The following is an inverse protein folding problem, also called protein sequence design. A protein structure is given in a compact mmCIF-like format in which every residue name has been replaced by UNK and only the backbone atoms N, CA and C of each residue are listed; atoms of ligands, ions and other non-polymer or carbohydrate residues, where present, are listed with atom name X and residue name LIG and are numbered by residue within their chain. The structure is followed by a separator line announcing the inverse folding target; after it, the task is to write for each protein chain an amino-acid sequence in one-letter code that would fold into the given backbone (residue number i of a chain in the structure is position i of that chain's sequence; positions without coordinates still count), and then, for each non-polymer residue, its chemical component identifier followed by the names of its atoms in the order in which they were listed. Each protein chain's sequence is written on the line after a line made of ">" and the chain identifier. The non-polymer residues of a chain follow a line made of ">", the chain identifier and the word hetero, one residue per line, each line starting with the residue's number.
data_IF_869482601955
#
_entry.id   IF_869482601955
#
_cell.length_a   1.000
_cell.length_b   1.000
_cell.length_c   1.000
_cell.angle_alpha   90.00
_cell.angle_beta   90.00
_cell.angle_gamma   90.00
#
_symmetry.space_group_name_H-M   'P 1'
#
loop_
_entity.id
_entity.type
_entity.pdbx_description
1 polymer ?
#
# COMPACT_ATOMS: atom_id res chain seq x y z
N UNK A 1 -3.01 -30.63 8.92
CA UNK A 1 -3.89 -30.01 9.10
C UNK A 1 -3.66 -28.14 8.72
N UNK A 2 -4.01 -28.26 7.63
CA UNK A 2 -3.95 -26.24 7.28
C UNK A 2 -3.67 -25.23 8.64
N UNK A 3 -3.19 -24.52 8.98
CA UNK A 3 -2.60 -23.88 9.74
C UNK A 3 -3.20 -21.79 9.64
N UNK A 4 -2.57 -22.23 8.15
CA UNK A 4 -2.39 -20.51 7.69
C UNK A 4 -2.37 -19.35 8.57
N UNK A 5 -1.65 -19.56 9.30
CA UNK A 5 -1.57 -18.69 10.57
C UNK A 5 -0.56 -17.37 10.31
N UNK A 6 -0.28 -17.31 8.87
CA UNK A 6 0.98 -16.33 8.90
C UNK A 6 -0.16 -14.98 8.05
N UNK A 7 0.90 -14.17 8.17
CA UNK A 7 0.43 -12.92 6.93
C UNK A 7 0.78 -13.56 5.41
N UNK A 8 1.93 -14.27 5.72
CA UNK A 8 2.17 -14.79 3.93
C UNK A 8 0.94 -15.76 3.56
N UNK A 9 0.37 -16.25 4.26
CA UNK A 9 -0.54 -17.30 3.74
C UNK A 9 -1.71 -16.33 3.45
N UNK A 10 -1.91 -15.17 3.66
CA UNK A 10 -3.02 -14.90 3.59
C UNK A 10 -2.72 -12.93 2.50
N UNK A 11 -1.29 -12.62 2.70
CA UNK A 11 -1.27 -11.70 1.33
C UNK A 11 -1.57 -11.70 -0.15
N UNK A 12 -1.97 -10.74 -0.49
CA UNK A 12 -1.59 -10.37 -2.16
C UNK A 12 -0.49 -10.35 -2.43
N UNK A 13 -0.07 -11.25 -2.96
CA UNK A 13 1.48 -11.41 -3.58
C UNK A 13 1.67 -10.59 -4.91
N UNK A 14 2.17 -9.85 -5.69
CA UNK A 14 2.90 -9.29 -6.00
C UNK A 14 2.32 -8.18 -6.70
N UNK A 15 1.65 -7.09 -5.73
CA UNK A 15 0.62 -6.15 -6.15
C UNK A 15 2.13 -5.43 -6.75
N UNK A 16 1.07 -4.20 -7.48
CA UNK A 16 1.22 -3.47 -8.51
C UNK A 16 2.09 -1.98 -7.42
N UNK A 17 3.08 -2.13 -8.15
CA UNK A 17 3.85 -0.84 -7.50
C UNK A 17 4.16 0.38 -7.96
N UNK A 18 4.80 1.33 -7.96
CA UNK A 18 5.36 2.40 -8.95
C UNK A 18 6.42 2.48 -8.88
N UNK A 19 7.37 3.39 -9.70
CA UNK A 19 8.78 3.66 -9.07
C UNK A 19 8.60 5.53 -8.88
N UNK A 20 9.50 5.20 -7.52
CA UNK A 20 9.75 7.02 -6.89
C UNK A 20 9.61 8.19 -7.80
N UNK A 21 10.32 8.03 -9.23
CA UNK A 21 10.56 8.70 -9.67
C UNK A 21 9.65 9.60 -11.01
N UNK A 22 8.37 8.66 -11.17
CA UNK A 22 7.06 7.86 -11.77
C UNK A 22 6.37 9.56 -11.09
N UNK A 23 5.61 10.07 -11.66
CA UNK A 23 4.86 11.47 -11.62
C UNK A 23 3.68 11.12 -10.80
N UNK A 24 3.19 12.25 -10.08
CA UNK A 24 2.00 11.97 -9.49
C UNK A 24 0.51 11.82 -10.40
N UNK A 25 1.04 12.34 -11.25
CA UNK A 25 -0.49 11.95 -12.24
C UNK A 25 0.03 10.51 -13.17
N UNK A 26 0.91 9.91 -12.90
CA UNK A 26 1.31 8.63 -13.42
C UNK A 26 0.45 7.30 -12.24
N UNK A 27 0.74 8.06 -11.28
CA UNK A 27 0.07 7.08 -9.88
C UNK A 27 -1.02 7.13 -9.82
N UNK A 28 -1.71 8.53 -10.23
CA UNK A 28 -3.27 8.51 -9.86
C UNK A 28 -3.98 7.63 -10.95
N UNK A 29 -3.95 7.89 -12.19
CA UNK A 29 -3.85 6.88 -13.64
C UNK A 29 -4.11 5.71 -13.14
N UNK A 30 -3.01 4.99 -12.48
CA UNK A 30 -2.39 3.51 -12.33
C UNK A 30 -3.83 2.93 -11.32
N UNK A 31 -3.65 3.89 -10.30
CA UNK A 31 -4.67 3.42 -9.24
C UNK A 31 -6.02 3.16 -9.87
N UNK A 32 -6.13 4.46 -10.64
CA UNK A 32 -7.85 4.32 -11.32
C UNK A 32 -7.60 3.38 -12.21
N UNK A 33 -6.74 3.09 -12.97
CA UNK A 33 -6.84 1.94 -14.32
C UNK A 33 -7.01 0.53 -13.50
N UNK A 34 -6.43 0.43 -12.94
CA UNK A 34 -5.97 -1.12 -11.67
C UNK A 34 -7.17 -0.81 -10.77
N UNK A 35 -8.23 0.20 -10.48
CA UNK A 35 -8.94 0.20 -9.30
C UNK A 35 -8.87 -0.35 -8.10
N UNK A 36 -7.31 0.04 -7.45
CA UNK A 36 -6.63 0.03 -6.19
C UNK A 36 -6.38 1.23 -5.88
N UNK A 37 -5.92 1.20 -4.51
CA UNK A 37 -5.97 2.16 -3.38
C UNK A 37 -4.78 3.05 -2.86
N UNK A 38 -3.90 2.06 -3.61
CA UNK A 38 -2.37 2.41 -2.95
C UNK A 38 -1.12 1.42 -3.76
N UNK A 39 -0.80 2.26 -4.24
CA UNK A 39 0.85 1.19 -4.52
C UNK A 39 1.76 1.70 -3.53
N UNK A 40 2.62 0.54 -3.30
CA UNK A 40 4.23 0.73 -2.82
C UNK A 40 5.24 1.49 -3.69
N UNK A 41 5.54 1.93 -3.58
CA UNK A 41 6.78 3.01 -4.21
C UNK A 41 8.31 2.42 -3.65
N UNK A 42 8.85 2.25 -5.29
CA UNK A 42 10.02 1.50 -5.52
C UNK A 42 11.16 2.30 -5.75
N UNK A 43 12.39 1.92 -5.87
CA UNK A 43 13.67 2.83 -6.13
C UNK A 43 14.90 1.56 -6.34
N UNK A 44 14.79 0.96 -7.44
CA UNK A 44 16.28 -0.05 -8.16
C UNK A 44 15.25 -1.47 -7.02
N UNK A 45 14.46 -1.92 -7.35
CA UNK A 45 14.35 -3.45 -6.71
C UNK A 45 14.04 -2.79 -5.57
N UNK A 46 13.72 -2.08 -4.72
CA UNK A 46 13.59 -2.10 -2.76
C UNK A 46 12.60 -1.06 -2.74
N UNK A 47 11.75 -1.33 -2.05
CA UNK A 47 10.35 -0.96 -0.94
C UNK A 47 11.50 0.91 -0.47
N UNK A 48 10.77 1.77 -0.86
CA UNK A 48 11.15 2.63 -0.54
C UNK A 48 10.12 4.07 0.32
N UNK A 49 8.75 3.71 0.11
CA UNK A 49 7.61 4.23 0.36
C UNK A 49 6.49 3.99 0.13
N UNK A 50 5.17 4.67 0.24
CA UNK A 50 3.68 4.05 0.24
C UNK A 50 2.96 5.52 -0.47
N UNK A 51 2.17 5.22 -1.02
CA UNK A 51 1.06 6.32 -1.68
C UNK A 51 0.04 5.91 -1.94
N UNK A 52 -1.37 6.58 -1.14
CA UNK A 52 -2.47 5.86 -1.43
C UNK A 52 -3.32 6.89 -2.27
N UNK A 53 -4.48 6.48 -2.74
CA UNK A 53 -5.22 7.29 -3.63
C UNK A 53 -5.84 9.33 -2.52
N UNK A 54 -6.34 8.26 -1.04
CA UNK A 54 -6.14 9.92 -0.20
C UNK A 54 -4.99 10.52 -0.49
N UNK A 55 -3.98 10.23 -0.21
CA UNK A 55 -2.48 11.28 -0.65
C UNK A 55 -2.33 12.07 -1.38
N UNK A 56 -2.73 10.90 -1.83
CA UNK A 56 -2.44 11.55 -3.85
C UNK A 56 -3.35 12.67 -4.05
N UNK A 57 -4.92 12.38 -4.25
CA UNK A 57 -5.24 13.49 -4.28
C UNK A 57 -5.58 14.78 -3.25
N UNK A 58 -5.11 14.49 -1.92
CA UNK A 58 -4.90 15.35 -0.81
C UNK A 58 -3.29 16.29 -1.26
N UNK A 59 -2.58 15.52 -2.43
CA UNK A 59 -1.34 16.27 -2.47
C UNK A 59 -1.39 17.47 -3.08
N UNK A 60 -0.94 18.91 -2.49
CA UNK A 60 -1.18 20.39 -3.30
C UNK A 60 0.00 20.80 -2.67
N UNK A 61 0.76 20.97 -4.01
CA UNK A 61 2.18 21.87 -4.51
C UNK A 61 2.00 23.32 -3.03
N UNK A 62 3.03 23.49 -2.90
CA UNK A 62 2.80 25.20 -1.98
C UNK A 62 2.19 26.21 -3.04
N UNK A 63 2.92 26.17 -4.21
CA UNK A 63 2.30 27.24 -5.35
C UNK A 63 1.11 26.85 -5.77
N UNK A 64 0.09 25.90 -5.31
CA UNK A 64 -1.01 25.18 -6.09
C UNK A 64 -1.79 26.12 -6.39
N UNK A 65 -2.40 26.79 -4.96
CA UNK A 65 -3.72 27.79 -4.95
C UNK A 65 -3.60 29.24 -5.61
N UNK A 66 -2.64 29.28 -6.34
CA UNK A 66 -2.98 30.52 -7.49
C UNK A 66 -2.80 29.53 -8.81
N UNK A 67 -2.80 28.56 -9.34
CA UNK A 67 -2.76 28.05 -10.38
C UNK A 67 -4.03 28.00 -10.91
N UNK A 68 -4.04 27.52 -12.34
CA UNK A 68 -5.59 26.98 -12.96
C UNK A 68 -5.14 25.85 -13.03
N UNK A 69 -6.71 25.04 -13.62
CA UNK A 69 -6.25 23.52 -13.99
C UNK A 69 -5.14 23.09 -14.53
N UNK A 70 -4.86 23.62 -15.57
CA UNK A 70 -3.95 23.41 -16.41
C UNK A 70 -2.90 23.14 -16.15
N UNK A 71 -2.41 24.71 -15.39
CA UNK A 71 -0.96 25.13 -14.52
C UNK A 71 -1.04 23.82 -13.62
N UNK A 72 -1.98 23.51 -12.45
CA UNK A 72 -1.84 22.48 -11.69
C UNK A 72 -1.81 20.82 -12.31
N UNK A 73 -2.31 20.56 -12.75
CA UNK A 73 -2.13 19.28 -14.07
C UNK A 73 -0.50 19.54 -14.29
N UNK A 74 0.02 20.30 -15.39
CA UNK A 74 1.31 20.58 -15.40
C UNK A 74 2.05 19.87 -14.46
N UNK A 75 2.10 21.30 -13.56
CA UNK A 75 2.86 20.99 -12.05
C UNK A 75 3.03 19.25 -11.82
N UNK A 76 1.92 18.77 -11.39
CA UNK A 76 1.82 17.36 -10.82
C UNK A 76 2.33 16.34 -11.65
N UNK A 77 2.43 16.44 -13.11
CA UNK A 77 2.44 15.86 -14.08
C UNK A 77 4.23 16.04 -14.00
N UNK A 78 4.95 16.96 -13.49
CA UNK A 78 6.51 17.02 -13.33
C UNK A 78 7.17 16.71 -11.90
N UNK A 79 5.59 16.48 -10.68
CA UNK A 79 6.30 16.04 -9.36
C UNK A 79 6.26 14.63 -8.99
N UNK A 80 7.44 14.48 -8.71
CA UNK A 80 7.88 12.88 -9.01
C UNK A 80 6.56 12.28 -7.48
N UNK A 81 6.43 10.82 -7.58
CA UNK A 81 5.75 10.53 -6.53
C UNK A 81 6.34 10.14 -5.10
N UNK A 82 7.84 10.29 -4.99
CA UNK A 82 8.69 10.77 -3.88
C UNK A 82 8.39 11.83 -2.92
N UNK A 83 8.01 12.99 -3.64
CA UNK A 83 7.56 13.69 -3.08
C UNK A 83 6.25 13.88 -2.78
N UNK A 84 5.12 13.01 -2.57
CA UNK A 84 4.25 12.77 -1.86
C UNK A 84 3.96 11.85 -0.87
N UNK A 85 4.81 10.79 -1.03
CA UNK A 85 4.87 9.37 -0.49
C UNK A 85 4.95 9.56 1.26
N UNK A 86 4.46 8.49 1.74
CA UNK A 86 5.22 8.38 3.26
C UNK A 86 6.16 7.34 2.79
N UNK A 87 7.46 8.22 3.50
CA UNK A 87 8.71 7.57 3.73
C UNK A 87 8.83 6.38 4.38
N UNK A 88 7.88 6.08 5.32
CA UNK A 88 8.13 5.22 6.50
C UNK A 88 6.83 4.32 6.69
N UNK A 89 6.37 4.04 5.82
CA UNK A 89 5.16 2.74 5.94
C UNK A 89 5.01 1.95 6.94
N UNK A 90 3.86 1.36 7.50
CA UNK A 90 4.34 0.18 8.76
C UNK A 90 4.26 -0.87 7.81
N UNK A 91 5.55 -1.75 8.26
CA UNK A 91 5.49 -3.02 7.59
C UNK A 91 5.34 -4.35 8.34
N UNK A 92 5.02 -5.41 7.95
CA UNK A 92 5.20 -6.53 8.79
C UNK A 92 6.18 -8.04 7.70
N UNK A 93 6.36 -8.68 8.46
CA UNK A 93 7.43 -9.81 7.75
C UNK A 93 6.20 -11.15 7.18
N UNK A 94 6.36 -11.98 6.25
CA UNK A 94 5.72 -12.98 6.10
C UNK A 94 5.02 -13.85 7.18
N UNK A 95 6.14 -14.29 8.03
CA UNK A 95 5.98 -15.02 9.23
C UNK A 95 5.25 -14.28 10.41
N UNK A 96 5.27 -13.66 10.06
CA UNK A 96 4.02 -12.58 11.17
C UNK A 96 3.01 -13.43 11.50
N UNK A 97 2.24 -13.65 12.55
CA UNK A 97 1.43 -13.90 13.07
C UNK A 97 -0.02 -13.17 12.29
N UNK A 98 -0.92 -13.58 11.82
CA UNK A 98 -1.88 -13.02 11.67
C UNK A 98 -2.91 -12.36 12.73
N UNK A 99 -2.97 -12.95 13.41
CA UNK A 99 -3.52 -12.09 14.35
C UNK A 99 -2.68 -10.71 14.79
N UNK A 100 -1.41 -10.96 14.81
CA UNK A 100 -0.89 -9.37 15.46
C UNK A 100 -0.86 -8.30 13.91
N UNK A 101 -0.68 -8.90 12.83
CA UNK A 101 -0.77 -8.19 11.77
C UNK A 101 -2.19 -7.53 11.60
N UNK A 102 -3.21 -8.51 11.70
CA UNK A 102 -5.11 -7.73 12.32
C UNK A 102 -4.83 -6.76 13.49
N UNK A 103 -4.17 -6.81 14.54
CA UNK A 103 -3.98 -6.11 15.54
C UNK A 103 -3.53 -4.99 14.96
N UNK A 104 -2.33 -4.68 14.46
CA UNK A 104 -2.19 -3.56 13.95
C UNK A 104 -2.81 -2.49 12.84
N UNK A 105 -3.57 -3.20 12.13
CA UNK A 105 -4.60 -2.40 11.04
C UNK A 105 -5.59 -2.15 12.14
N UNK A 106 -5.97 -2.71 13.05
CA UNK A 106 -7.16 -2.27 13.95
C UNK A 106 -6.48 -1.26 14.66
N UNK A 107 -5.43 -1.13 15.45
CA UNK A 107 -5.10 -0.29 16.51
C UNK A 107 -4.66 1.19 15.50
N UNK A 108 -3.49 0.72 14.64
CA UNK A 108 -3.70 1.55 13.71
C UNK A 108 -4.33 2.36 12.78
N UNK A 109 -5.48 2.22 13.13
CA UNK A 109 -6.25 2.11 11.99
C UNK A 109 -5.93 2.57 10.09
N UNK A 110 -5.46 1.52 10.05
CA UNK A 110 -4.43 0.96 8.46
C UNK A 110 -5.75 0.20 7.83
N UNK A 111 -5.88 0.80 6.60
CA UNK A 111 -6.20 -0.43 5.48
C UNK A 111 -5.36 -1.53 4.86
N UNK A 112 -4.26 -1.07 5.43
CA UNK A 112 -3.45 -2.11 4.78
C UNK A 112 -1.81 -2.05 5.38
N UNK A 113 -0.75 -3.04 4.98
CA UNK A 113 0.44 -2.96 5.80
C UNK A 113 1.15 -3.54 4.45
N UNK A 114 2.51 -3.01 4.22
CA UNK A 114 3.13 -3.49 3.39
C UNK A 114 3.87 -4.90 3.66
N UNK A 115 4.40 -5.95 3.30
CA UNK A 115 5.02 -7.11 3.69
C UNK A 115 6.28 -7.10 2.92
N UNK A 116 7.21 -7.10 4.30
CA UNK A 116 8.95 -6.92 3.43
C UNK A 116 9.19 -8.56 3.99
N UNK A 117 10.32 -8.99 3.30
CA UNK A 117 11.49 -10.34 3.74
C UNK A 117 12.33 -9.20 5.00
N UNK A 118 13.28 -10.24 5.52
CA UNK A 118 13.91 -10.29 6.50
C UNK A 118 15.09 -9.00 5.89
N UNK A 119 15.44 -9.80 4.67
CA UNK A 119 16.32 -8.46 4.09
C UNK A 119 15.36 -7.49 3.46
N UNK A 120 14.59 -6.92 3.66
CA UNK A 120 13.64 -5.71 3.24
C UNK A 120 13.28 -5.58 2.06
N UNK A 121 13.22 -7.04 1.82
CA UNK A 121 12.66 -6.88 -0.15
C UNK A 121 10.97 -7.04 -0.10
N UNK A 122 10.77 -6.71 -0.79
CA UNK A 122 8.87 -6.26 -0.63
C UNK A 122 8.40 -7.50 -1.46
N UNK A 123 7.28 -7.76 -0.75
CA UNK A 123 6.93 -9.14 -0.75
C UNK A 123 5.53 -9.44 -1.15
N UNK A 124 4.87 -8.26 -0.71
CA UNK A 124 3.23 -8.45 -0.75
C UNK A 124 2.54 -7.27 -0.49
N UNK A 125 1.54 -7.67 0.22
CA UNK A 125 0.69 -6.02 0.87
C UNK A 125 -0.45 -7.28 1.95
N UNK A 126 -0.96 -6.91 2.61
CA UNK A 126 -2.21 -7.61 3.57
C UNK A 126 -2.72 -6.28 3.77
N UNK A 127 -4.39 -6.95 3.94
CA UNK A 127 -5.26 -5.57 3.54
C UNK A 127 -6.26 -6.16 4.65
N UNK A 128 -7.20 -5.03 4.66
CA UNK A 128 -7.99 -5.02 5.41
C UNK A 128 -8.76 -6.62 5.37
N UNK A 129 -9.13 -6.72 3.88
CA UNK A 129 -10.01 -7.48 3.67
C UNK A 129 -9.43 -9.01 2.99
N UNK A 130 -8.42 -9.00 3.41
CA UNK A 130 -7.21 -10.27 3.64
C UNK A 130 -7.32 -10.66 5.15
N UNK A 131 -7.67 -9.77 5.54
CA UNK A 131 -7.63 -10.09 7.24
C UNK A 131 -9.12 -10.67 7.65
N UNK A 132 -9.85 -9.99 6.84
CA UNK A 132 -11.65 -10.63 6.46
C UNK A 132 -11.51 -12.05 6.14
N UNK A 133 -11.10 -12.49 5.10
CA UNK A 133 -10.51 -13.37 4.79
C UNK A 133 -10.20 -14.65 5.73
N UNK A 134 -9.11 -14.09 6.52
CA UNK A 134 -8.55 -15.17 7.48
C UNK A 134 -9.82 -15.31 8.49
N UNK A 135 -10.62 -14.43 8.58
CA UNK A 135 -11.55 -14.43 9.74
C UNK A 135 -12.53 -15.64 9.73
N UNK A 136 -12.77 -15.30 8.09
CA UNK A 136 -14.30 -16.10 7.34
C UNK A 136 -13.59 -17.37 7.44
N UNK A 137 -12.64 -17.87 7.05
CA UNK A 137 -12.08 -19.17 7.28
C UNK A 137 -11.69 -19.63 8.33
N UNK A 138 -11.53 -18.96 9.38
CA UNK A 138 -11.21 -19.55 10.36
C UNK A 138 -12.53 -19.62 11.84
N UNK A 139 -13.25 -19.09 11.11
CA UNK A 139 -14.42 -18.85 11.89
C UNK A 139 -15.30 -20.25 10.95
N UNK A 140 -15.09 -20.30 9.81
CA UNK A 140 -16.34 -21.64 9.08
C UNK A 140 -15.17 -22.96 9.93
N UNK A 141 -14.22 -23.26 9.93
CA UNK A 141 -13.17 -24.24 10.64
C UNK A 141 -13.42 -24.65 11.59
N UNK A 142 -14.05 -23.55 12.65
CA UNK A 142 -14.10 -23.83 14.05
C UNK A 142 -15.66 -24.42 14.23
N UNK A 143 -16.67 -23.85 12.61
CA UNK A 143 -18.04 -23.90 13.18
C UNK A 143 -18.18 -25.58 12.53
N UNK A 144 -17.58 -26.43 12.08
CA UNK A 144 -17.25 -27.50 11.29
C UNK A 144 -16.82 -28.56 12.27
#
# INVERSE_FOLDING_TARGET
>A
MAQKLTVGDWMTKKPFTIEEDASVIEAIHLLKEKNIRRLPVMKKGRLVGLVTEKMLYGYMPAKATSLDQWELHYLLSRTPVRAAMNPKPHTVLPDTPIADAAKLLRDRKLNGVLVVGEKGEFVGLLTTTNALEALIWFAQLAAS
#
